data_IF_680821626053
#
_entry.id   IF_680821626053
#
_cell.length_a   1.000
_cell.length_b   1.000
_cell.length_c   1.000
_cell.angle_alpha   90.00
_cell.angle_beta   90.00
_cell.angle_gamma   90.00
#
_symmetry.space_group_name_H-M   'P 1'
#
loop_
_entity.id
_entity.type
_entity.pdbx_description
1 polymer ?
#
# COMPACT_ATOMS: atom_id res chain seq x y z
N UNK A 1 23.97 -0.81 -4.47
CA UNK A 1 22.67 -0.85 -3.59
C UNK A 1 22.51 -1.88 -2.80
N UNK A 2 22.05 -2.56 -1.81
CA UNK A 2 21.75 -3.77 -1.01
C UNK A 2 20.45 -3.52 -1.18
N UNK A 3 19.74 -5.05 -1.68
CA UNK A 3 18.18 -5.49 -2.23
C UNK A 3 17.52 -5.29 -0.98
N UNK A 4 16.49 -4.85 -0.69
CA UNK A 4 15.20 -5.14 0.00
C UNK A 4 14.55 -6.29 -0.59
N UNK A 5 14.43 -6.81 -1.45
CA UNK A 5 13.48 -7.97 -2.20
C UNK A 5 13.62 -8.96 -1.30
N UNK A 6 12.95 -9.71 -0.72
CA UNK A 6 12.49 -11.36 -0.09
C UNK A 6 11.88 -11.76 -1.40
N UNK A 7 12.77 -12.95 -1.90
CA UNK A 7 12.67 -13.71 -2.82
C UNK A 7 11.36 -14.61 -2.69
N UNK A 8 11.75 -14.69 -1.50
CA UNK A 8 10.05 -16.29 -0.96
C UNK A 8 8.74 -15.52 -1.04
N UNK A 9 8.85 -14.08 -0.73
CA UNK A 9 7.47 -13.33 -0.86
C UNK A 9 7.49 -13.25 -2.04
N UNK A 10 8.21 -12.64 -2.99
CA UNK A 10 8.47 -12.43 -4.60
C UNK A 10 7.48 -13.98 -5.01
N UNK A 11 7.99 -14.62 -5.24
CA UNK A 11 7.86 -16.59 -5.82
C UNK A 11 6.17 -16.52 -4.84
N UNK A 12 5.95 -16.09 -3.67
CA UNK A 12 4.80 -16.75 -3.59
C UNK A 12 3.83 -15.66 -3.89
N UNK A 13 4.03 -14.17 -3.81
CA UNK A 13 2.80 -13.17 -4.89
C UNK A 13 2.70 -13.48 -6.17
N UNK A 14 3.86 -14.29 -7.10
CA UNK A 14 4.04 -14.61 -8.41
C UNK A 14 3.28 -15.40 -8.75
N UNK A 15 2.97 -16.98 -7.87
CA UNK A 15 2.29 -17.81 -8.07
C UNK A 15 0.94 -16.98 -7.66
N UNK A 16 0.32 -16.22 -6.94
CA UNK A 16 -1.09 -15.86 -6.66
C UNK A 16 -1.42 -14.67 -8.09
N UNK A 17 -0.79 -14.35 -8.57
CA UNK A 17 -0.92 -13.02 -9.33
C UNK A 17 -2.08 -13.14 -9.97
N UNK A 18 -2.77 -14.12 -10.71
CA UNK A 18 -3.64 -14.35 -11.42
C UNK A 18 -5.18 -14.38 -11.00
N UNK A 19 -5.04 -14.25 -9.58
CA UNK A 19 -6.12 -13.75 -8.49
C UNK A 19 -6.53 -12.30 -8.18
N UNK A 20 -5.24 -11.24 -8.63
CA UNK A 20 -5.31 -10.15 -8.23
C UNK A 20 -6.87 -9.74 -8.09
N UNK A 21 -7.38 -10.05 -9.67
CA UNK A 21 -8.48 -9.33 -10.00
C UNK A 21 -10.11 -10.40 -9.70
N UNK A 22 -9.73 -11.28 -8.91
CA UNK A 22 -10.72 -11.78 -8.70
C UNK A 22 -11.37 -11.37 -6.97
N UNK A 23 -12.52 -10.86 -7.25
CA UNK A 23 -13.14 -10.28 -5.80
C UNK A 23 -13.39 -11.51 -4.71
N UNK A 24 -13.10 -12.63 -4.56
CA UNK A 24 -13.56 -13.74 -4.36
C UNK A 24 -12.58 -14.53 -3.84
N UNK A 25 -11.56 -14.03 -4.70
CA UNK A 25 -9.94 -14.94 -4.51
C UNK A 25 -9.53 -14.86 -3.24
N UNK A 26 -8.38 -15.32 -3.12
CA UNK A 26 -7.36 -14.74 -1.61
C UNK A 26 -6.89 -13.34 -1.62
N UNK A 27 -7.07 -12.45 -2.65
CA UNK A 27 -7.08 -11.66 -2.83
C UNK A 27 -8.42 -10.08 -2.32
N UNK A 28 -9.49 -10.97 -2.23
CA UNK A 28 -10.83 -10.21 -1.35
C UNK A 28 -10.64 -9.29 -0.16
N UNK A 29 -9.98 -9.44 0.55
CA UNK A 29 -9.61 -8.46 1.38
C UNK A 29 -9.22 -6.98 1.22
N UNK A 30 -7.94 -7.19 0.43
CA UNK A 30 -7.42 -6.26 -0.47
C UNK A 30 -8.37 -5.13 -1.29
N UNK A 31 -9.68 -5.82 -1.86
CA UNK A 31 -10.47 -4.83 -2.66
C UNK A 31 -11.40 -4.32 -2.03
N UNK A 32 -11.68 -5.05 -0.28
CA UNK A 32 -12.43 -4.13 0.34
C UNK A 32 -12.14 -2.99 1.19
N UNK A 33 -10.63 -3.32 1.46
CA UNK A 33 -10.11 -2.68 2.08
C UNK A 33 -9.51 -1.46 0.94
N UNK A 34 -9.43 -1.55 -0.06
CA UNK A 34 -9.01 -0.40 -1.13
C UNK A 34 -9.83 0.69 -0.85
N UNK A 35 -11.45 0.63 -1.03
CA UNK A 35 -12.55 1.48 -1.09
C UNK A 35 -12.26 2.62 0.01
N UNK A 36 -12.16 1.70 1.60
CA UNK A 36 -11.78 2.47 2.48
C UNK A 36 -10.05 3.39 2.25
N UNK A 37 -9.49 2.92 2.31
CA UNK A 37 -7.70 3.21 1.72
C UNK A 37 -8.23 4.55 1.10
N UNK A 38 -8.86 4.62 -0.05
CA UNK A 38 -9.16 5.76 -1.14
C UNK A 38 -9.50 6.76 -0.49
N UNK A 39 -11.11 6.54 0.09
CA UNK A 39 -11.83 7.17 0.91
C UNK A 39 -10.68 8.49 1.63
N UNK A 40 -10.57 7.37 2.85
CA UNK A 40 -9.00 7.92 3.89
C UNK A 40 -7.64 9.23 3.15
N UNK A 41 -6.96 8.59 1.89
CA UNK A 41 -6.52 8.95 1.65
C UNK A 41 -6.84 10.42 0.69
N UNK A 42 -7.76 10.30 0.09
CA UNK A 42 -8.35 11.59 -0.44
C UNK A 42 -9.19 12.44 0.50
N UNK A 43 -9.25 11.93 1.75
CA UNK A 43 -9.82 13.06 2.92
C UNK A 43 -8.52 13.45 3.49
N UNK A 44 -7.47 12.96 3.91
CA UNK A 44 -5.87 13.22 4.36
C UNK A 44 -5.46 14.21 3.46
N UNK A 45 -5.70 13.92 2.28
CA UNK A 45 -4.94 15.14 1.11
C UNK A 45 -5.60 16.62 1.32
N UNK A 46 -6.89 16.69 1.77
CA UNK A 46 -7.46 17.89 2.04
C UNK A 46 -8.13 18.03 0.98
N UNK A 47 -8.34 16.95 0.05
CA UNK A 47 -9.13 17.02 -1.32
C UNK A 47 -10.89 16.53 -1.23
N UNK A 48 -11.70 17.14 -0.26
CA UNK A 48 -13.15 17.18 0.13
C UNK A 48 -13.58 16.77 -1.47
N UNK A 49 -14.52 15.69 -1.26
CA UNK A 49 -15.66 15.44 -2.58
C UNK A 49 -16.68 16.80 -2.34
N UNK A 50 -16.12 17.83 -3.09
CA UNK A 50 -16.71 19.08 -3.17
C UNK A 50 -18.07 19.42 -4.68
N UNK A 51 -17.71 17.75 -5.07
CA UNK A 51 -18.87 17.71 -6.41
C UNK A 51 -18.94 15.89 -6.88
N UNK A 52 -20.29 15.73 -6.42
CA UNK A 52 -20.38 14.58 -6.94
C UNK A 52 -21.45 14.53 -8.27
N UNK A 53 -20.26 14.49 -9.20
CA UNK A 53 -20.29 14.23 -10.60
C UNK A 53 -19.56 13.65 -11.09
N UNK A 54 -20.04 12.58 -12.56
CA UNK A 54 -18.86 11.84 -13.41
C UNK A 54 -17.81 12.12 -13.89
N UNK A 55 -17.30 13.55 -13.79
CA UNK A 55 -16.33 14.20 -13.81
C UNK A 55 -15.37 14.96 -12.89
N UNK A 56 -15.83 13.75 -11.45
CA UNK A 56 -14.95 14.36 -10.48
C UNK A 56 -13.37 14.02 -10.39
N UNK A 57 -12.40 14.68 -10.66
CA UNK A 57 -11.02 14.04 -10.50
C UNK A 57 -10.46 14.42 -8.93
N UNK A 58 -10.52 14.66 -8.01
CA UNK A 58 -10.10 15.35 -7.03
C UNK A 58 -8.34 15.31 -6.73
N UNK A 59 -8.00 13.86 -7.33
CA UNK A 59 -6.50 14.12 -7.57
C UNK A 59 -5.63 14.33 -8.78
N UNK A 60 -6.38 15.44 -9.33
CA UNK A 60 -5.74 15.99 -11.04
C UNK A 60 -4.71 16.56 -10.37
N UNK A 61 -3.47 16.25 -11.13
CA UNK A 61 -2.28 16.96 -11.05
C UNK A 61 -1.17 16.80 -10.42
N UNK A 62 -2.02 15.33 -9.23
CA UNK A 62 -0.52 14.73 -8.60
C UNK A 62 -0.42 13.72 -8.67
N UNK A 63 1.19 13.48 -8.84
CA UNK A 63 2.01 12.76 -9.39
C UNK A 63 2.18 11.95 -8.19
N UNK A 64 1.70 9.94 -8.17
CA UNK A 64 1.72 9.36 -7.24
C UNK A 64 3.13 8.09 -7.70
N UNK A 65 3.58 7.61 -6.79
CA UNK A 65 3.94 6.27 -6.89
C UNK A 65 3.24 5.46 -5.68
N UNK A 66 2.81 4.20 -6.51
CA UNK A 66 2.49 3.24 -5.86
C UNK A 66 3.39 1.92 -5.60
N UNK A 67 3.95 1.83 -4.42
CA UNK A 67 5.10 1.39 -4.28
C UNK A 67 4.77 -0.38 -3.66
N UNK A 68 4.98 -1.17 -4.63
CA UNK A 68 4.63 -2.88 -4.70
C UNK A 68 3.09 -2.99 -4.73
N UNK A 69 2.36 -2.37 -5.66
CA UNK A 69 1.58 -2.30 -6.31
C UNK A 69 0.71 -3.68 -6.69
N UNK A 70 1.38 -4.53 -6.95
CA UNK A 70 0.81 -5.54 -6.87
C UNK A 70 -0.05 -5.79 -8.40
N UNK A 71 -1.38 -6.76 -8.61
CA UNK A 71 -2.12 -6.17 -9.43
C UNK A 71 -2.48 -5.03 -10.05
N UNK A 72 -2.42 -3.77 -9.24
CA UNK A 72 -2.73 -2.26 -9.55
C UNK A 72 -3.74 -1.91 -9.04
N UNK A 73 -4.59 -2.57 -8.25
CA UNK A 73 -5.73 -1.86 -7.37
C UNK A 73 -5.79 -0.91 -6.93
N UNK A 74 -4.90 -0.32 -5.81
CA UNK A 74 -4.99 0.59 -5.61
C UNK A 74 -4.50 1.38 -6.95
N UNK A 75 -3.90 1.53 -7.84
CA UNK A 75 -3.12 2.50 -8.50
C UNK A 75 -3.34 2.33 -9.78
N UNK A 76 -4.58 1.62 -9.84
CA UNK A 76 -6.37 2.42 -11.14
C UNK A 76 -6.87 3.22 -10.45
N UNK A 77 -7.24 2.89 -9.07
CA UNK A 77 -8.23 3.83 -8.24
C UNK A 77 -7.77 5.08 -7.82
N UNK A 78 -6.41 5.37 -7.80
CA UNK A 78 -6.31 6.35 -7.89
C UNK A 78 -5.68 7.55 -9.19
N UNK A 79 -5.81 6.49 -10.28
CA UNK A 79 -5.67 7.10 -11.69
C UNK A 79 -7.16 7.29 -12.12
N UNK A 80 -8.15 6.76 -11.57
CA UNK A 80 -9.71 6.81 -11.85
C UNK A 80 -9.93 8.05 -11.57
N UNK A 81 -9.15 8.54 -10.40
CA UNK A 81 -9.34 10.16 -9.69
C UNK A 81 -8.69 10.77 -10.54
N UNK A 82 -8.08 11.31 -11.66
CA UNK A 82 -6.95 11.80 -12.22
C UNK A 82 -5.29 11.83 -11.56
N UNK A 83 -4.92 10.94 -10.43
CA UNK A 83 -3.28 11.33 -10.55
C UNK A 83 -2.93 10.38 -12.08
N UNK A 84 -1.71 11.39 -12.05
CA UNK A 84 -0.72 10.70 -12.96
C UNK A 84 -0.11 9.50 -11.49
N UNK A 85 0.00 8.17 -12.31
CA UNK A 85 0.21 7.07 -11.52
C UNK A 85 1.38 6.24 -11.94
N UNK A 86 2.74 5.53 -11.33
CA UNK A 86 3.21 5.22 -11.51
C UNK A 86 3.57 4.00 -10.34
N UNK A 87 3.23 2.87 -10.72
CA UNK A 87 3.31 1.73 -10.70
C UNK A 87 4.13 0.73 -10.39
N UNK A 88 4.72 0.23 -9.13
CA UNK A 88 5.75 -0.43 -9.49
C UNK A 88 5.98 -1.88 -8.23
N UNK A 89 6.85 -2.64 -8.86
CA UNK A 89 6.73 -3.77 -8.08
C UNK A 89 7.67 -4.95 -8.72
N UNK A 90 8.45 -5.76 -7.84
CA UNK A 90 9.31 -6.59 -8.44
C UNK A 90 9.23 -8.05 -8.71
N UNK A 91 7.97 -8.28 -8.77
CA UNK A 91 7.00 -9.16 -9.33
C UNK A 91 6.25 -9.32 -11.01
N UNK A 92 7.24 -9.47 -11.88
CA UNK A 92 7.06 -9.06 -13.36
C UNK A 92 5.77 -9.66 -13.48
N UNK A 93 5.27 -10.71 -13.31
CA UNK A 93 3.94 -11.49 -13.37
C UNK A 93 2.92 -10.44 -12.83
N UNK A 94 2.68 -10.06 -11.37
CA UNK A 94 2.50 -9.01 -11.03
C UNK A 94 1.95 -7.38 -12.21
N UNK A 95 3.09 -7.07 -12.58
CA UNK A 95 3.22 -6.30 -13.23
C UNK A 95 2.31 -6.49 -15.14
N UNK A 96 2.59 -7.78 -15.49
CA UNK A 96 1.93 -8.60 -16.63
C UNK A 96 0.46 -8.11 -16.80
N UNK A 97 -0.28 -8.81 -15.22
CA UNK A 97 -1.63 -8.82 -14.89
C UNK A 97 -2.01 -7.54 -14.49
N UNK A 98 -1.42 -6.18 -14.14
CA UNK A 98 -1.76 -5.03 -14.09
C UNK A 98 -1.77 -4.02 -15.23
N UNK A 99 -0.78 -4.09 -16.27
CA UNK A 99 -0.69 -3.54 -17.79
C UNK A 99 -1.82 -4.21 -18.13
N UNK A 100 -2.59 -5.43 -18.39
CA UNK A 100 -3.36 -5.94 -18.96
C UNK A 100 -4.73 -5.29 -18.17
N UNK A 101 -4.37 -5.44 -17.32
CA UNK A 101 -5.96 -4.84 -16.69
C UNK A 101 -6.22 -3.68 -17.17
N UNK A 102 -4.99 -2.47 -17.32
CA UNK A 102 -5.77 -1.35 -17.45
C UNK A 102 -6.06 -1.11 -19.25
N UNK A 103 -5.51 -2.04 -19.86
CA UNK A 103 -6.11 -1.40 -21.34
C UNK A 103 -7.38 -1.34 -21.38
N UNK A 104 -7.50 -0.01 -22.41
CA UNK A 104 -8.73 0.12 -22.84
C UNK A 104 -9.35 1.12 -22.07
N UNK A 105 -9.00 1.28 -20.40
CA UNK A 105 -9.65 1.81 -19.35
C UNK A 105 -9.51 3.30 -19.61
N UNK A 106 -10.72 4.50 -19.33
CA UNK A 106 -10.59 5.96 -19.56
C UNK A 106 -9.19 6.57 -19.12
N UNK A 107 -8.49 6.21 -18.21
CA UNK A 107 -7.28 6.58 -17.67
C UNK A 107 -5.61 6.14 -17.89
N UNK A 108 -4.83 6.31 -17.61
CA UNK A 108 -3.31 6.25 -17.78
C UNK A 108 -2.47 5.46 -16.19
N UNK A 109 -2.17 4.12 -16.52
CA UNK A 109 -1.20 3.95 -15.16
C UNK A 109 0.17 3.41 -15.97
N UNK A 110 1.36 4.24 -15.49
CA UNK A 110 2.50 3.23 -15.63
C UNK A 110 2.90 2.31 -14.73
N UNK A 111 3.52 1.23 -15.28
CA UNK A 111 3.68 0.03 -14.43
C UNK A 111 4.94 -0.42 -14.86
N UNK A 112 5.84 -0.26 -13.93
CA UNK A 112 7.26 -1.21 -13.74
C UNK A 112 7.55 -2.34 -13.35
N UNK A 113 8.61 -3.08 -13.63
CA UNK A 113 9.08 -4.30 -12.87
C UNK A 113 9.99 -3.73 -12.08
N UNK A 114 10.02 -3.28 -11.09
CA UNK A 114 11.48 -2.19 -10.20
C UNK A 114 11.33 -2.01 -8.65
N UNK A 115 12.17 -1.91 -8.18
CA UNK A 115 12.23 -1.35 -6.92
C UNK A 115 12.19 -0.37 -6.31
N UNK A 116 12.03 0.02 -5.32
CA UNK A 116 11.93 1.89 -4.96
C UNK A 116 13.52 1.61 -5.02
N UNK A 117 14.56 1.00 -4.72
CA UNK A 117 15.86 1.23 -4.50
C UNK A 117 16.50 1.71 -6.13
N UNK A 118 16.00 0.93 -7.27
CA UNK A 118 16.14 1.33 -8.38
C UNK A 118 15.62 3.07 -9.06
N UNK A 119 14.54 3.11 -8.41
CA UNK A 119 14.12 4.73 -8.55
C UNK A 119 14.97 5.50 -8.26
N UNK A 120 15.58 5.81 -7.12
CA UNK A 120 16.50 5.82 -6.48
C UNK A 120 18.17 6.87 -7.26
N UNK A 121 17.90 5.58 -8.75
CA UNK A 121 19.03 6.04 -9.37
C UNK A 121 18.49 7.32 -10.53
N UNK A 122 17.54 7.72 -10.49
CA UNK A 122 16.38 8.78 -10.93
C UNK A 122 16.23 9.81 -10.43
N UNK A 123 16.21 11.23 -10.63
CA UNK A 123 16.15 12.29 -9.41
C UNK A 123 14.14 12.24 -9.85
N UNK A 124 14.02 11.59 -10.08
CA UNK A 124 11.88 11.56 -10.15
C UNK A 124 11.98 11.20 -8.56
N UNK A 125 11.16 12.71 -8.46
CA UNK A 125 10.17 12.49 -7.18
C UNK A 125 8.51 13.07 -7.34
N UNK A 126 7.62 12.75 -6.28
CA UNK A 126 6.24 12.29 -6.21
C UNK A 126 5.69 12.89 -5.45
N UNK A 127 4.42 13.64 -5.44
CA UNK A 127 3.64 14.24 -4.96
C UNK A 127 3.04 13.55 -3.74
N UNK A 128 2.54 12.17 -4.01
CA UNK A 128 2.41 11.05 -3.14
C UNK A 128 3.12 9.84 -3.14
N UNK A 129 3.61 9.38 -2.21
CA UNK A 129 4.18 8.06 -1.97
C UNK A 129 3.25 6.67 -1.49
N UNK A 130 2.85 5.58 -1.96
CA UNK A 130 1.80 4.22 -1.01
C UNK A 130 2.83 3.57 -0.95
N UNK A 131 2.91 3.06 0.14
CA UNK A 131 3.24 1.79 0.36
C UNK A 131 2.36 1.27 1.44
N UNK A 132 1.80 0.22 0.53
CA UNK A 132 0.43 -0.69 1.29
C UNK A 132 0.40 -1.87 1.38
N UNK A 133 0.84 -2.36 2.44
CA UNK A 133 1.08 -4.00 2.80
C UNK A 133 1.90 -4.30 2.11
N UNK A 134 3.34 -3.84 2.09
CA UNK A 134 4.40 -3.89 1.84
C UNK A 134 5.57 -4.28 2.68
N UNK A 135 5.79 -3.67 3.55
CA UNK A 135 6.82 -3.48 4.74
C UNK A 135 7.19 -4.93 5.42
N UNK A 136 6.19 -5.44 6.08
CA UNK A 136 6.13 -6.86 6.63
C UNK A 136 6.89 -7.93 5.26
N UNK A 137 6.53 -7.36 4.43
CA UNK A 137 7.43 -8.26 2.81
C UNK A 137 8.54 -8.11 2.80
N UNK A 138 9.04 -6.96 2.73
CA UNK A 138 10.89 -7.04 2.52
C UNK A 138 12.06 -7.58 3.44
N UNK A 139 13.13 -7.75 3.10
CA UNK A 139 14.04 -8.32 3.86
C UNK A 139 14.48 -7.10 4.86
N UNK A 140 14.53 -6.01 4.48
CA UNK A 140 15.10 -4.89 5.48
C UNK A 140 13.71 -3.91 5.62
N UNK A 141 13.06 -3.50 6.32
CA UNK A 141 11.70 -2.34 6.31
C UNK A 141 12.71 -1.10 6.49
N UNK A 142 13.27 -1.19 7.39
CA UNK A 142 14.16 -0.03 7.30
C UNK A 142 15.02 0.71 6.48
N UNK A 143 15.57 -0.18 5.81
CA UNK A 143 16.39 0.57 4.74
C UNK A 143 15.30 0.82 3.72
N UNK A 144 14.26 -0.24 3.48
CA UNK A 144 13.00 0.04 2.70
C UNK A 144 12.07 1.53 2.54
N UNK A 145 12.07 1.81 3.55
CA UNK A 145 11.45 2.72 4.50
C UNK A 145 12.64 4.03 4.17
N UNK A 146 13.70 3.69 4.04
CA UNK A 146 15.04 4.63 3.98
C UNK A 146 14.90 5.37 2.04
N UNK A 147 14.78 4.11 1.50
CA UNK A 147 14.20 4.43 -0.15
C UNK A 147 12.80 5.31 -0.49
N UNK A 148 12.24 4.65 0.22
CA UNK A 148 11.00 5.18 -0.08
C UNK A 148 10.30 6.65 0.34
N UNK A 149 11.21 6.78 1.07
CA UNK A 149 10.99 8.61 2.02
C UNK A 149 11.65 9.35 0.74
N UNK A 150 12.56 8.98 -0.09
CA UNK A 150 13.23 9.38 -0.79
C UNK A 150 13.18 9.73 -2.22
N UNK A 151 11.95 9.20 -2.36
CA UNK A 151 11.22 9.42 -3.27
C UNK A 151 9.57 10.67 -3.39
N UNK A 152 9.77 10.93 -2.14
CA UNK A 152 8.78 12.10 -1.73
C UNK A 152 9.42 13.52 -2.24
N UNK A 153 8.28 14.33 -2.94
CA UNK A 153 8.94 15.94 -2.70
C UNK A 153 8.91 16.10 -1.47
N UNK A 154 9.65 17.48 -1.80
CA UNK A 154 9.11 18.06 0.04
C UNK A 154 8.15 19.08 -0.25
N UNK A 155 7.63 18.71 1.17
CA UNK A 155 6.16 19.11 1.06
C UNK A 155 5.10 17.91 0.87
N UNK A 156 5.57 16.96 0.05
CA UNK A 156 5.22 15.74 -0.70
C UNK A 156 4.31 14.74 0.71
N UNK A 157 3.63 13.82 0.18
CA UNK A 157 2.67 13.08 1.53
C UNK A 157 3.47 11.23 1.13
N UNK A 158 3.75 10.74 2.26
CA UNK A 158 3.74 9.42 2.20
C UNK A 158 2.68 8.60 2.94
N UNK A 159 2.10 7.37 2.49
CA UNK A 159 1.00 6.83 3.17
C UNK A 159 1.44 5.30 3.01
N UNK A 160 1.48 4.79 4.71
CA UNK A 160 1.66 3.47 4.88
C UNK A 160 0.85 2.89 5.18
N UNK A 161 0.71 1.67 5.26
CA UNK A 161 -0.20 0.70 5.97
C UNK A 161 0.04 -0.64 6.19
N UNK A 162 0.04 -1.53 7.75
CA UNK A 162 0.86 -2.57 8.22
C UNK A 162 0.03 -3.29 8.81
N UNK A 163 0.81 -4.30 9.09
CA UNK A 163 -0.10 -5.14 10.29
C UNK A 163 0.74 -4.72 11.48
N UNK A 164 0.29 -4.22 12.80
CA UNK A 164 0.98 -4.18 13.68
C UNK A 164 1.75 -5.37 14.68
N UNK A 165 2.97 -5.43 15.26
CA UNK A 165 3.45 -6.31 15.66
C UNK A 165 3.08 -6.46 17.64
N UNK A 166 1.50 -6.94 17.78
CA UNK A 166 1.01 -7.26 18.59
C UNK A 166 0.72 -9.02 18.82
N UNK A 167 0.14 -9.41 19.80
CA UNK A 167 -0.45 -10.37 20.54
C UNK A 167 -1.51 -10.52 20.09
N UNK A 168 -2.40 -9.41 20.08
CA UNK A 168 -3.78 -9.56 19.66
C UNK A 168 -3.70 -9.38 17.39
N UNK A 169 -2.71 -9.17 17.17
CA UNK A 169 -2.57 -8.80 15.46
C UNK A 169 -1.96 -10.13 15.04
N UNK A 170 -1.38 -11.06 15.96
CA UNK A 170 -0.45 -12.32 15.69
C UNK A 170 -1.75 -13.40 15.66
N UNK A 171 -2.78 -13.63 16.94
CA UNK A 171 -3.93 -14.22 16.92
C UNK A 171 -5.00 -13.69 15.90
N UNK A 172 -5.35 -12.61 15.44
CA UNK A 172 -6.58 -12.58 14.12
C UNK A 172 -5.88 -12.55 13.22
N UNK A 173 -4.54 -11.46 12.77
CA UNK A 173 -4.49 -11.51 11.34
C UNK A 173 -3.48 -13.24 11.07
N UNK A 174 -2.78 -13.89 11.67
CA UNK A 174 -1.94 -15.58 11.48
C UNK A 174 -2.70 -16.52 11.56
N UNK A 175 -3.04 -16.32 13.46
CA UNK A 175 -3.99 -17.82 13.65
C UNK A 175 -5.25 -18.01 13.13
N UNK A 176 -5.88 -16.17 13.18
CA UNK A 176 -7.56 -16.13 12.74
C UNK A 176 -7.79 -16.52 11.02
N UNK A 177 -6.99 -15.51 10.67
CA UNK A 177 -7.34 -15.56 8.75
C UNK A 177 -6.48 -16.59 8.23
N UNK A 178 -5.17 -17.04 8.49
CA UNK A 178 -4.53 -17.46 7.46
C UNK A 178 -4.92 -19.28 8.08
N UNK A 179 -5.17 -19.69 8.85
CA UNK A 179 -5.02 -21.08 9.75
C UNK A 179 -6.51 -21.60 10.29
N UNK A 180 -7.07 -20.54 10.67
CA UNK A 180 -8.91 -20.85 11.10
C UNK A 180 -9.60 -21.09 9.97
N UNK A 181 -9.84 -19.48 9.54
CA UNK A 181 -10.98 -19.06 8.42
C UNK A 181 -10.17 -19.80 7.20
N UNK A 182 -9.10 -19.65 6.81
CA UNK A 182 -8.35 -19.65 5.24
C UNK A 182 -8.65 -18.51 4.63
N UNK A 183 -9.06 -17.23 5.18
CA UNK A 183 -9.17 -16.14 4.17
C UNK A 183 -8.04 -15.77 3.64
N UNK A 184 -6.83 -16.30 3.63
CA UNK A 184 -5.42 -15.84 2.96
C UNK A 184 -4.69 -17.30 3.19
N UNK A 185 -3.70 -17.28 2.09
CA UNK A 185 -2.73 -18.34 2.53
C UNK A 185 -2.03 -18.55 3.44
N UNK A 186 -1.54 -19.98 3.93
CA UNK A 186 -0.77 -19.89 4.86
C UNK A 186 1.19 -19.43 4.74
N UNK A 187 1.26 -19.05 5.74
CA UNK A 187 2.82 -17.90 5.85
C UNK A 187 2.88 -16.73 5.23
N UNK A 188 1.72 -16.28 4.52
CA UNK A 188 1.46 -14.63 4.31
C UNK A 188 2.22 -13.67 5.21
N UNK A 189 1.83 -14.20 6.78
CA UNK A 189 2.35 -12.97 7.06
C UNK A 189 3.54 -13.99 8.29
N UNK A 190 4.88 -13.26 8.84
CA UNK A 190 5.57 -13.49 9.70
C UNK A 190 5.27 -12.61 10.96
N UNK A 191 5.17 -13.14 11.87
CA UNK A 191 4.98 -11.99 13.49
C UNK A 191 6.67 -11.07 13.35
N UNK A 192 7.80 -11.78 13.63
CA UNK A 192 8.96 -10.94 13.68
C UNK A 192 9.24 -10.20 11.97
N UNK A 193 8.51 -9.65 11.39
CA UNK A 193 8.74 -8.92 10.26
C UNK A 193 7.32 -7.91 10.55
N UNK A 194 6.63 -8.03 11.49
CA UNK A 194 5.66 -6.60 11.36
C UNK A 194 6.37 -5.61 12.02
N UNK A 195 5.53 -5.11 12.21
CA UNK A 195 6.47 -3.21 12.47
C UNK A 195 5.33 -2.77 13.25
N UNK A 196 6.14 -1.91 14.56
CA UNK A 196 5.30 -1.38 15.50
C UNK A 196 5.00 0.37 14.76
N UNK A 197 4.00 1.05 15.11
CA UNK A 197 3.97 1.96 14.65
C UNK A 197 4.66 3.23 15.11
N UNK A 198 5.21 2.86 16.83
CA UNK A 198 6.37 3.59 17.28
C UNK A 198 7.37 3.79 16.29
N UNK A 199 8.17 2.12 15.92
CA UNK A 199 9.31 1.77 15.68
C UNK A 199 9.15 2.41 13.71
N UNK A 200 8.07 2.48 13.25
CA UNK A 200 7.60 3.23 12.03
C UNK A 200 7.88 4.91 11.92
N UNK A 201 7.25 5.24 12.32
CA UNK A 201 7.32 6.76 13.18
C UNK A 201 8.67 7.27 13.53
N UNK A 202 8.99 6.68 14.10
CA UNK A 202 10.70 6.87 14.33
C UNK A 202 11.84 6.53 12.71
N UNK A 203 11.08 6.05 12.30
CA UNK A 203 12.29 5.65 10.97
C UNK A 203 11.83 6.85 10.03
N UNK A 204 10.81 7.23 9.59
CA UNK A 204 10.17 8.44 9.02
C UNK A 204 10.70 9.44 9.57
N UNK A 205 10.97 9.64 10.84
CA UNK A 205 11.42 10.91 11.79
C UNK A 205 13.06 10.90 11.32
N UNK A 206 13.77 10.01 11.19
CA UNK A 206 14.95 10.11 10.73
C UNK A 206 15.28 10.27 9.32
N UNK A 207 14.12 9.79 8.53
CA UNK A 207 14.42 10.35 6.76
C UNK A 207 13.42 11.60 6.60
N UNK A 208 13.50 12.48 7.73
CA UNK A 208 12.80 14.07 7.69
C UNK A 208 10.96 13.65 7.37
N UNK A 209 10.45 13.12 7.77
CA UNK A 209 8.81 13.20 7.38
C UNK A 209 8.13 12.99 8.33
N UNK A 210 7.30 13.64 8.78
CA UNK A 210 6.64 13.70 10.22
C UNK A 210 5.14 12.66 10.41
N UNK A 211 4.91 12.39 10.99
CA UNK A 211 3.73 11.67 10.81
C UNK A 211 2.40 12.62 11.75
N UNK A 212 1.28 12.68 10.22
CA UNK A 212 0.23 13.74 10.82
C UNK A 212 -0.95 13.17 10.95
N UNK A 213 -1.27 12.07 10.39
CA UNK A 213 -2.59 11.06 10.64
C UNK A 213 -2.23 9.64 10.81
N UNK A 214 -3.22 9.13 11.42
CA UNK A 214 -3.11 7.98 12.20
C UNK A 214 -4.41 7.04 11.84
N UNK A 215 -4.70 6.22 12.01
CA UNK A 215 -5.91 5.27 11.84
C UNK A 215 -5.58 3.11 12.18
N UNK A 216 -6.62 2.95 12.80
CA UNK A 216 -6.55 1.65 12.60
C UNK A 216 -7.49 1.34 11.43
N UNK A 217 -7.78 -0.10 11.14
CA UNK A 217 -8.60 -0.76 10.33
C UNK A 217 -9.38 -1.53 11.07
N UNK A 218 -10.70 -2.09 11.42
CA UNK A 218 -11.39 -3.01 12.29
C UNK A 218 -12.16 -3.66 10.97
N UNK A 219 -12.26 -4.78 10.70
CA UNK A 219 -13.00 -6.01 9.87
C UNK A 219 -14.18 -6.52 11.19
N UNK A 220 -15.19 -6.72 10.76
CA UNK A 220 -16.48 -7.55 11.38
C UNK A 220 -16.30 -8.89 10.90
N UNK A 221 -15.92 -9.76 11.67
CA UNK A 221 -15.77 -11.60 10.47
C UNK A 221 -17.25 -11.84 10.19
N UNK A 222 -18.07 -11.71 10.61
CA UNK A 222 -18.97 -12.36 10.49
C UNK A 222 -20.05 -11.71 9.14
N UNK A 223 -19.87 -10.04 8.93
CA UNK A 223 -20.15 -9.26 7.72
C UNK A 223 -19.21 -9.12 6.95
N UNK A 224 -18.11 -9.29 7.04
CA UNK A 224 -16.96 -9.09 6.36
C UNK A 224 -16.84 -7.75 5.98
N UNK A 225 -17.49 -6.37 6.98
CA UNK A 225 -17.40 -5.37 6.51
C UNK A 225 -16.02 -4.33 7.05
N UNK A 226 -15.37 -3.50 7.12
CA UNK A 226 -14.63 -2.68 7.16
C UNK A 226 -14.63 -1.84 7.30
N UNK A 227 -14.37 -1.24 8.93
CA UNK A 227 -14.30 0.22 9.00
C UNK A 227 -12.88 1.19 9.85
N UNK A 228 -12.58 2.49 9.41
CA UNK A 228 -11.49 2.87 10.13
C UNK A 228 -12.20 3.30 11.90
N UNK A 229 -11.03 2.85 12.55
CA UNK A 229 -11.00 3.30 13.71
C UNK A 229 -9.85 3.56 14.42
N UNK A 230 -9.62 4.43 15.66
CA UNK A 230 -8.99 4.95 16.11
C UNK A 230 -8.00 3.73 17.34
N UNK A 231 -8.52 2.32 17.37
CA UNK A 231 -7.17 1.87 17.96
C UNK A 231 -6.47 1.04 16.45
N UNK A 232 -5.15 1.13 16.98
CA UNK A 232 -3.76 0.12 15.65
C UNK A 232 -3.46 -0.94 16.19
N UNK A 233 -4.47 -1.99 17.02
CA UNK A 233 -3.57 -2.88 17.86
C UNK A 233 -3.93 -4.14 17.40
N UNK A 234 -4.02 -3.61 15.88
CA UNK A 234 -4.44 -5.56 14.98
C UNK A 234 -3.19 -5.30 13.16
N UNK A 235 -3.74 -3.70 13.08
CA UNK A 235 -3.28 -2.65 11.70
C UNK A 235 -3.54 -1.50 11.72
N UNK A 236 -2.56 -0.70 11.09
CA UNK A 236 -2.61 0.99 10.72
C UNK A 236 -2.44 0.57 9.42
N UNK A 237 -2.71 2.59 9.49
CA UNK A 237 -2.48 3.51 8.50
C UNK A 237 -2.44 4.53 9.04
N UNK A 238 -1.22 4.76 8.26
CA UNK A 238 -0.47 6.49 8.89
C UNK A 238 0.04 7.26 7.51
N UNK A 239 -0.63 8.74 7.35
CA UNK A 239 0.59 9.67 6.52
C UNK A 239 1.43 10.52 7.48
N UNK A 240 2.67 10.63 6.76
CA UNK A 240 3.75 11.16 7.00
C UNK A 240 3.87 12.44 5.72
N UNK A 241 3.98 13.38 6.33
CA UNK A 241 4.37 14.69 5.25
C UNK A 241 5.78 14.99 4.93
N UNK A 242 6.65 15.14 4.33
CA UNK A 242 8.02 15.22 3.86
C UNK A 242 8.67 16.55 4.38
N UNK A 243 9.50 16.77 5.32
CA UNK A 243 10.27 18.32 5.66
C UNK A 243 10.83 18.90 4.21
N UNK A 244 9.86 20.15 4.15
CA UNK A 244 11.19 20.61 3.10
C UNK A 244 12.49 20.98 3.13
#
# INVERSE_FOLDING_TARGET
>A
MQTTIDHSQTEHFARLANSWWDPDGPFWPLHRLNQLRIKWITEQLGLQQCSSGPTHQPLRGLTVLDIGCGGGLLSEAMASRGATVTGIDPVARNIDIASRHVEGKPFHVTYECRSASDYLKESTRFDVVLNMEVIEHVSDWRLFMSHACQLVKPGGRHFVATINRTPLAWLIAIVGAEHILRWMPKGTHHYGKLVKPDELEHTLYRHHSSVIARTGVQMNPLTRNLRLVGSESINYMLMAQHNP
#
